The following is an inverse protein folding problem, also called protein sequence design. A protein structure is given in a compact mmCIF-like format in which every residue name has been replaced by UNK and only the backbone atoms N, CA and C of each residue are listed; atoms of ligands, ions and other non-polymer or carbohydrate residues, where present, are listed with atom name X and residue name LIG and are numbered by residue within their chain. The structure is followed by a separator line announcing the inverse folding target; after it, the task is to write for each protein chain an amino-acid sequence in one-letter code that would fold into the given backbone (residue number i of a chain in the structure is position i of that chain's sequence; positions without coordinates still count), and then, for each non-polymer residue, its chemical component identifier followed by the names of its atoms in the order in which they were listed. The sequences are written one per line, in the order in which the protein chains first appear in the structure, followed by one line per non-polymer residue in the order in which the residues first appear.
data_IF_343130064029
#
_entry.id   IF_343130064029
#
_cell.length_a   1.000
_cell.length_b   1.000
_cell.length_c   1.000
_cell.angle_alpha   90.00
_cell.angle_beta   90.00
_cell.angle_gamma   90.00
#
_symmetry.space_group_name_H-M   'P 1'
#
loop_
_entity.id
_entity.type
_entity.pdbx_description
1 polymer ?
#
# COMPACT_ATOMS: atom_id res chain seq x y z
N UNK A 1 -23.31 -9.33 10.70
CA UNK A 1 -23.03 -8.24 11.35
C UNK A 1 -23.74 -7.01 10.60
N UNK A 2 -25.01 -6.73 10.52
CA UNK A 2 -25.01 -5.40 9.92
C UNK A 2 -24.87 -4.33 10.12
N UNK A 3 -24.24 -3.67 9.03
CA UNK A 3 -23.46 -2.37 9.28
C UNK A 3 -24.07 -1.37 9.39
N UNK A 4 -23.48 -0.08 9.45
CA UNK A 4 -24.45 0.96 9.88
C UNK A 4 -25.07 1.68 8.77
N UNK A 5 -24.22 1.15 7.66
CA UNK A 5 -24.86 1.49 5.79
C UNK A 5 -26.05 0.25 6.01
N UNK A 6 -26.69 -0.75 6.34
CA UNK A 6 -27.31 -1.28 5.95
C UNK A 6 -28.74 -1.29 6.73
N UNK A 7 -28.87 -0.27 7.69
CA UNK A 7 -29.68 0.52 8.37
C UNK A 7 -30.62 1.03 7.29
N UNK A 8 -32.07 0.67 7.43
CA UNK A 8 -33.03 1.18 6.71
C UNK A 8 -33.60 2.89 6.58
N UNK A 9 -33.08 2.80 7.48
CA UNK A 9 -33.29 4.42 8.00
C UNK A 9 -32.57 5.63 7.50
N UNK A 10 -30.87 4.93 7.64
CA UNK A 10 -30.31 5.63 7.04
C UNK A 10 -29.52 5.50 5.38
N UNK A 11 -30.31 4.70 5.01
CA UNK A 11 -30.28 4.23 3.67
C UNK A 11 -31.37 4.85 3.07
N UNK A 12 -32.97 5.28 3.53
CA UNK A 12 -33.76 6.10 3.09
C UNK A 12 -33.33 7.66 2.98
N UNK A 13 -32.64 8.02 4.04
CA UNK A 13 -31.86 9.20 4.13
C UNK A 13 -30.93 9.27 3.07
N UNK A 14 -29.87 8.69 2.74
CA UNK A 14 -29.15 8.81 2.22
C UNK A 14 -29.99 8.92 0.53
N UNK A 15 -30.41 7.95 0.07
CA UNK A 15 -31.25 7.62 -0.93
C UNK A 15 -31.97 8.92 -1.46
N UNK A 16 -33.02 9.31 -0.52
CA UNK A 16 -33.30 10.80 -1.00
C UNK A 16 -32.71 11.82 -1.23
N UNK A 17 -31.28 12.00 -0.03
CA UNK A 17 -30.87 13.57 -0.91
C UNK A 17 -29.78 13.07 -1.91
N UNK A 18 -29.08 11.89 -1.90
CA UNK A 18 -27.76 11.48 -3.23
C UNK A 18 -28.37 10.96 -4.58
N UNK A 19 -29.69 10.65 -4.53
CA UNK A 19 -30.83 10.30 -5.41
C UNK A 19 -30.06 8.71 -5.69
N UNK A 20 -29.22 7.98 -5.22
CA UNK A 20 -28.38 6.81 -5.24
C UNK A 20 -28.61 5.62 -3.89
N UNK A 21 -28.52 4.40 -3.89
CA UNK A 21 -28.29 3.52 -2.91
C UNK A 21 -26.82 3.81 -2.97
N UNK A 22 -26.54 3.63 -1.00
CA UNK A 22 -24.58 3.94 -0.81
C UNK A 22 -23.88 3.21 -1.39
N UNK A 23 -24.50 1.73 -1.41
CA UNK A 23 -23.86 0.48 -2.56
C UNK A 23 -23.02 0.96 -3.50
N UNK A 24 -24.03 1.17 -4.23
CA UNK A 24 -24.10 1.80 -5.63
C UNK A 24 -22.78 2.67 -6.21
N UNK A 25 -23.00 4.04 -5.17
CA UNK A 25 -22.40 5.15 -4.90
C UNK A 25 -20.85 4.39 -4.89
N UNK A 26 -20.60 3.21 -3.38
CA UNK A 26 -19.34 2.47 -3.67
C UNK A 26 -18.74 1.93 -4.70
N UNK A 27 -19.79 1.11 -5.08
CA UNK A 27 -19.39 0.77 -6.73
C UNK A 27 -18.79 1.16 -7.60
N UNK A 28 -19.29 2.63 -7.91
CA UNK A 28 -19.19 3.57 -8.68
C UNK A 28 -17.63 4.14 -8.64
N UNK A 29 -17.30 4.48 -7.17
CA UNK A 29 -16.35 5.10 -6.75
C UNK A 29 -15.29 4.23 -7.02
N UNK A 30 -15.22 3.08 -6.67
CA UNK A 30 -14.25 2.04 -6.30
C UNK A 30 -13.96 1.30 -7.73
N UNK A 31 -14.68 1.77 -9.18
CA UNK A 31 -14.40 1.22 -10.43
C UNK A 31 -13.95 2.63 -10.92
N UNK A 32 -14.02 4.10 -10.45
CA UNK A 32 -13.12 5.16 -10.63
C UNK A 32 -12.27 5.00 -10.28
N UNK A 33 -11.78 4.50 -9.27
CA UNK A 33 -10.05 4.49 -8.69
C UNK A 33 -10.05 3.58 -9.40
N UNK A 34 -10.31 2.58 -9.54
CA UNK A 34 -9.34 1.58 -10.64
C UNK A 34 -9.05 1.71 -11.96
N UNK A 35 -10.24 2.62 -12.47
CA UNK A 35 -9.66 3.30 -13.79
C UNK A 35 -8.47 4.50 -13.85
N UNK A 36 -8.46 5.14 -12.91
CA UNK A 36 -7.58 6.31 -12.71
C UNK A 36 -6.15 5.77 -12.48
N UNK A 37 -6.03 4.84 -11.32
CA UNK A 37 -4.30 3.90 -11.51
C UNK A 37 -4.37 3.32 -13.39
N UNK A 38 -5.31 2.79 -13.88
CA UNK A 38 -4.91 1.98 -15.09
C UNK A 38 -4.35 3.13 -16.01
N UNK A 39 -5.32 4.45 -16.24
CA UNK A 39 -4.41 5.31 -16.76
C UNK A 39 -3.57 6.07 -16.29
N UNK A 40 -3.72 6.04 -15.54
CA UNK A 40 -1.88 6.34 -14.41
C UNK A 40 -0.91 5.40 -15.24
N UNK A 41 -1.06 4.14 -14.87
CA UNK A 41 -0.17 3.04 -15.84
C UNK A 41 0.26 3.65 -17.25
N UNK A 42 -1.06 3.61 -18.13
CA UNK A 42 -1.24 3.95 -19.60
C UNK A 42 -0.44 5.10 -19.78
N UNK A 43 -0.12 5.99 -18.67
CA UNK A 43 0.17 7.61 -19.35
C UNK A 43 1.88 7.42 -18.81
N UNK A 44 2.15 6.93 -17.80
CA UNK A 44 3.40 6.97 -16.36
C UNK A 44 4.17 5.71 -17.23
N UNK A 45 3.44 5.00 -16.86
CA UNK A 45 4.10 2.98 -16.48
C UNK A 45 4.84 3.25 -14.73
N UNK A 46 5.41 2.11 -14.43
CA UNK A 46 5.42 2.61 -12.94
C UNK A 46 7.35 2.44 -12.95
N UNK A 47 7.95 2.53 -13.44
CA UNK A 47 9.15 2.65 -13.61
C UNK A 47 9.89 3.52 -12.82
N UNK A 48 9.56 4.87 -13.20
CA UNK A 48 9.44 6.30 -12.08
C UNK A 48 9.04 6.02 -10.84
N UNK A 49 9.93 6.40 -9.96
CA UNK A 49 9.86 6.68 -8.71
C UNK A 49 8.42 7.61 -8.29
N UNK A 50 7.13 6.93 -7.56
CA UNK A 50 6.09 7.76 -7.59
C UNK A 50 5.62 7.30 -5.87
N UNK A 51 6.06 7.99 -4.88
CA UNK A 51 6.05 7.40 -3.37
C UNK A 51 3.98 7.17 -3.27
N UNK A 52 3.40 8.18 -4.14
CA UNK A 52 2.42 8.45 -3.42
C UNK A 52 1.22 7.00 -4.10
N UNK A 53 1.99 6.54 -5.23
CA UNK A 53 1.52 5.66 -6.09
C UNK A 53 1.66 3.96 -5.35
N UNK A 54 2.96 4.23 -4.37
CA UNK A 54 2.26 3.12 -3.43
C UNK A 54 1.63 2.21 -2.64
N UNK A 55 0.98 3.91 -2.49
CA UNK A 55 -0.19 3.53 -1.40
C UNK A 55 -1.60 3.76 -2.45
N UNK A 56 -1.79 3.63 -3.50
CA UNK A 56 -3.02 3.81 -4.29
C UNK A 56 -3.10 2.27 -4.86
N UNK A 57 -1.73 1.80 -5.28
CA UNK A 57 -1.69 0.66 -5.31
C UNK A 57 -1.87 -0.21 -4.19
N UNK A 58 -1.28 -0.15 -3.41
CA UNK A 58 -1.73 -1.33 -2.22
C UNK A 58 -3.07 -1.42 -2.04
N UNK A 59 -3.68 -0.33 -1.70
CA UNK A 59 -5.03 -0.15 -1.77
C UNK A 59 -5.70 -1.06 -2.94
N UNK A 60 -5.17 -0.95 -4.43
CA UNK A 60 -6.15 -1.61 -5.45
C UNK A 60 -6.12 -2.92 -5.32
N UNK A 61 -4.79 -3.43 -4.62
CA UNK A 61 -4.34 -5.14 -4.56
C UNK A 61 -5.31 -5.18 -3.47
N UNK A 62 -5.23 -4.83 -2.34
CA UNK A 62 -6.27 -5.61 -1.11
C UNK A 62 -7.88 -5.26 -1.49
N UNK A 63 -8.38 -4.64 -1.96
CA UNK A 63 -9.44 -4.64 -2.20
C UNK A 63 -9.60 -5.34 -3.45
N UNK A 64 -8.99 -5.46 -4.60
CA UNK A 64 -9.01 -6.46 -5.54
C UNK A 64 -9.24 -8.08 -4.97
N UNK A 65 -8.11 -8.32 -4.44
CA UNK A 65 -8.12 -9.77 -3.58
C UNK A 65 -8.90 -10.19 -2.58
N UNK A 66 -9.27 -8.83 -1.40
CA UNK A 66 -10.51 -9.01 -0.73
C UNK A 66 -11.77 -9.13 -1.59
N UNK A 67 -12.13 -9.47 -2.75
CA UNK A 67 -13.28 -9.32 -3.36
C UNK A 67 -13.76 -10.67 -4.30
N UNK A 68 -12.25 -11.12 -4.16
CA UNK A 68 -12.14 -12.91 -4.52
C UNK A 68 -12.77 -13.76 -3.60
N UNK A 69 -14.09 -14.90 -4.24
CA UNK A 69 -14.53 -15.46 -3.60
C UNK A 69 -14.98 -16.88 -4.35
N UNK A 70 -14.93 -17.76 -3.88
CA UNK A 70 -14.78 -19.45 -4.89
C UNK A 70 -16.14 -19.11 -6.13
N UNK A 71 -17.58 -18.84 -5.20
CA UNK A 71 -18.69 -18.81 -6.33
C UNK A 71 -18.81 -17.93 -7.27
N UNK A 72 -17.96 -17.15 -7.95
CA UNK A 72 -17.38 -16.07 -8.82
C UNK A 72 -17.19 -16.39 -10.60
N UNK A 73 -18.00 -15.84 -11.57
CA UNK A 73 -17.76 -15.90 -12.54
C UNK A 73 -16.77 -15.66 -12.92
N UNK A 74 -16.23 -16.77 -14.02
CA UNK A 74 -14.92 -16.87 -14.08
C UNK A 74 -13.85 -14.98 -14.90
N UNK A 75 -14.97 -14.85 -15.79
CA UNK A 75 -14.91 -13.70 -16.40
C UNK A 75 -14.84 -12.12 -15.54
N UNK A 76 -15.17 -12.63 -14.28
CA UNK A 76 -15.00 -11.43 -12.97
C UNK A 76 -13.92 -11.55 -12.30
N UNK A 77 -13.28 -12.95 -11.76
CA UNK A 77 -12.37 -13.58 -11.59
C UNK A 77 -11.00 -13.21 -12.33
N UNK A 78 -11.48 -13.12 -13.58
CA UNK A 78 -10.02 -12.99 -14.33
C UNK A 78 -9.70 -11.36 -14.48
N UNK A 79 -11.03 -10.49 -14.29
CA UNK A 79 -10.76 -9.09 -14.04
C UNK A 79 -10.15 -8.68 -12.71
N UNK A 80 -10.51 -9.33 -11.76
CA UNK A 80 -9.41 -8.89 -10.63
C UNK A 80 -8.36 -9.48 -10.52
N UNK A 81 -8.17 -10.21 -11.15
CA UNK A 81 -6.63 -10.73 -10.82
C UNK A 81 -5.90 -10.37 -12.09
N UNK A 82 -6.33 -9.50 -12.85
CA UNK A 82 -5.42 -8.27 -14.14
C UNK A 82 -5.05 -7.21 -13.16
N UNK A 83 -6.59 -6.75 -11.78
CA UNK A 83 -6.21 -5.70 -11.29
C UNK A 83 -5.08 -5.90 -10.31
N UNK A 84 -5.18 -7.34 -9.16
CA UNK A 84 -3.97 -7.23 -8.85
C UNK A 84 -2.84 -7.62 -9.44
N UNK A 85 -3.02 -8.07 -10.58
CA UNK A 85 -1.70 -8.23 -11.27
C UNK A 85 -0.70 -6.64 -11.69
N UNK A 86 -1.48 -5.85 -11.91
CA UNK A 86 -1.58 -4.04 -11.90
C UNK A 86 -0.43 -3.78 -11.05
N UNK A 87 -1.57 -4.12 -9.95
CA UNK A 87 -0.82 -3.02 -8.90
C UNK A 87 0.49 -3.56 -8.15
N UNK A 88 0.55 -5.40 -8.34
CA UNK A 88 1.93 -5.88 -7.95
C UNK A 88 2.79 -5.14 -8.47
N UNK A 89 2.58 -5.54 -10.08
CA UNK A 89 3.77 -5.35 -10.68
C UNK A 89 4.04 -3.69 -10.51
N UNK A 90 2.97 -2.93 -9.95
CA UNK A 90 3.70 -1.33 -9.58
C UNK A 90 4.12 -1.40 -8.35
N UNK A 91 3.90 -2.10 -7.82
CA UNK A 91 4.23 -2.23 -6.28
C UNK A 91 5.76 -2.63 -6.28
N UNK A 92 6.09 -3.83 -7.08
CA UNK A 92 7.63 -4.25 -7.40
C UNK A 92 8.22 -3.06 -8.29
N UNK A 93 7.96 -2.14 -9.33
CA UNK A 93 8.32 -1.56 -9.69
C UNK A 93 8.71 -0.17 -8.41
N UNK A 94 7.79 0.22 -7.90
CA UNK A 94 8.62 1.20 -6.93
C UNK A 94 9.55 0.39 -5.97
N UNK A 95 9.00 -0.50 -5.60
CA UNK A 95 10.38 -0.92 -4.53
C UNK A 95 11.67 -0.90 -4.73
N UNK A 96 11.67 -1.56 -6.27
CA UNK A 96 12.97 -1.54 -7.15
C UNK A 96 13.63 0.27 -6.92
N UNK A 97 13.07 0.87 -7.42
CA UNK A 97 13.45 2.12 -7.34
C UNK A 97 13.59 3.08 -6.09
N UNK A 98 13.01 2.48 -4.91
CA UNK A 98 13.43 3.34 -3.30
C UNK A 98 14.58 2.39 -3.34
N UNK A 99 15.12 0.89 -3.52
CA UNK A 99 16.35 0.11 -3.43
C UNK A 99 17.39 0.84 -4.26
N UNK A 100 16.65 1.31 -5.21
CA UNK A 100 18.36 2.19 -5.88
C UNK A 100 18.88 3.90 -5.11
N UNK A 101 17.40 4.54 -4.60
CA UNK A 101 18.00 5.98 -3.66
C UNK A 101 18.78 5.22 -2.89
N UNK A 102 18.33 4.14 -1.98
CA UNK A 102 18.78 3.50 -1.09
C UNK A 102 20.58 3.16 -1.28
N UNK A 103 20.66 2.72 -2.43
CA UNK A 103 21.77 1.77 -2.83
C UNK A 103 22.94 3.67 -3.13
N UNK A 104 22.59 4.17 -3.63
CA UNK A 104 22.80 5.65 -4.70
C UNK A 104 23.30 6.90 -3.06
N UNK A 105 22.34 6.27 -2.28
CA UNK A 105 23.01 6.94 -0.82
C UNK A 105 24.23 6.73 -0.05
N UNK A 106 24.24 5.30 0.11
CA UNK A 106 25.31 4.59 0.54
C UNK A 106 26.40 5.11 -0.56
N UNK A 107 26.64 4.77 -1.46
CA UNK A 107 27.74 5.04 -2.50
C UNK A 107 27.92 5.92 -2.36
N UNK A 108 27.80 7.43 -2.46
CA UNK A 108 27.52 8.78 -2.17
C UNK A 108 28.99 8.90 -0.86
N UNK A 109 27.79 8.25 0.58
CA UNK A 109 28.22 8.45 2.27
C UNK A 109 29.44 7.86 2.01
N UNK A 110 30.02 6.57 1.23
CA UNK A 110 31.19 5.82 1.20
C UNK A 110 32.09 6.93 1.05
N UNK A 111 32.14 7.97 -0.25
CA UNK A 111 32.88 8.37 -0.52
C UNK A 111 33.51 9.87 0.12
N UNK A 112 32.67 9.86 1.37
CA UNK A 112 32.82 11.38 2.06
C UNK A 112 33.86 11.30 2.89
N UNK A 113 34.60 12.24 3.33
CA UNK A 113 35.19 12.61 4.63
C UNK A 113 34.33 12.21 5.96
N UNK A 114 35.26 12.12 6.95
CA UNK A 114 34.55 11.91 8.62
C UNK A 114 33.71 13.16 8.59
N UNK A 115 34.27 14.30 8.61
CA UNK A 115 33.09 15.77 9.11
C UNK A 115 32.20 15.48 8.44
N UNK A 116 32.04 15.38 7.08
CA UNK A 116 30.83 15.39 6.06
C UNK A 116 29.88 14.10 6.28
N UNK A 117 30.19 12.51 7.15
CA UNK A 117 29.44 11.99 7.47
C UNK A 117 28.73 12.39 8.38
N UNK A 118 29.47 12.73 9.94
CA UNK A 118 29.17 13.35 11.18
C UNK A 118 27.86 14.23 11.12
N UNK A 119 28.17 15.53 10.06
CA UNK A 119 27.17 16.88 9.49
C UNK A 119 25.90 15.61 9.20
N UNK A 120 25.99 15.10 8.03
CA UNK A 120 24.69 14.40 7.64
C UNK A 120 24.24 13.38 8.70
N UNK A 121 25.11 12.76 9.53
CA UNK A 121 24.19 11.77 10.36
C UNK A 121 23.77 12.91 11.62
N UNK A 122 23.57 13.77 11.78
CA UNK A 122 23.32 15.08 13.17
C UNK A 122 21.62 15.42 12.07
N UNK A 123 21.64 15.11 10.63
CA UNK A 123 20.42 15.76 10.47
C UNK A 123 19.70 14.76 9.95
N UNK A 124 20.30 13.59 9.54
CA UNK A 124 19.75 12.19 8.78
C UNK A 124 19.19 11.05 10.24
N UNK A 125 19.47 11.35 11.51
CA UNK A 125 19.69 10.72 12.66
C UNK A 125 19.80 9.11 11.81
N UNK A 126 20.97 8.83 10.87
CA UNK A 126 21.70 7.58 10.54
C UNK A 126 22.76 7.19 11.35
N UNK A 127 23.39 8.35 12.21
CA UNK A 127 24.73 7.55 12.74
C UNK A 127 25.13 6.54 13.58
N UNK A 128 24.03 5.70 13.87
CA UNK A 128 24.26 4.73 15.12
C UNK A 128 23.71 3.42 14.72
N UNK A 129 22.97 3.20 13.69
CA UNK A 129 21.90 2.09 13.47
C UNK A 129 22.21 1.73 11.67
N UNK A 130 23.13 0.64 12.21
CA UNK A 130 22.47 -0.51 10.57
C UNK A 130 21.47 -0.92 11.17
N UNK A 131 20.16 -0.46 10.36
CA UNK A 131 18.71 -0.46 10.67
C UNK A 131 17.94 -2.11 10.59
N UNK A 132 18.48 -2.60 11.48
CA UNK A 132 17.89 -4.11 11.81
C UNK A 132 16.54 -4.11 12.16
N UNK A 133 16.23 -2.73 12.53
CA UNK A 133 14.87 -2.29 13.06
C UNK A 133 13.94 -0.65 12.19
N UNK A 134 12.94 -0.66 11.75
CA UNK A 134 12.21 0.38 10.77
C UNK A 134 12.33 1.90 11.92
N UNK A 135 12.41 2.91 11.11
CA UNK A 135 12.91 4.37 11.72
C UNK A 135 11.67 4.62 13.14
N UNK A 136 12.10 5.38 13.50
CA UNK A 136 11.11 5.70 14.89
C UNK A 136 10.27 6.81 14.30
N UNK A 137 8.72 6.08 14.39
CA UNK A 137 7.76 6.41 13.92
C UNK A 137 7.25 6.06 12.54
N UNK A 138 7.97 4.64 12.09
CA UNK A 138 7.63 3.96 11.50
C UNK A 138 6.35 3.19 11.20
N UNK A 139 6.12 3.49 12.73
CA UNK A 139 4.29 2.93 13.21
C UNK A 139 3.37 4.09 12.54
N UNK A 140 3.98 5.26 12.92
CA UNK A 140 2.72 6.62 12.19
C UNK A 140 2.89 6.65 10.15
N UNK A 141 4.18 5.43 9.88
CA UNK A 141 4.14 5.92 8.49
C UNK A 141 3.65 4.13 7.79
N UNK A 142 3.50 3.51 8.86
CA UNK A 142 2.81 2.12 8.28
C UNK A 142 0.69 1.99 9.17
N UNK A 143 0.42 2.66 9.47
CA UNK A 143 -0.44 3.15 10.11
C UNK A 143 -1.72 3.44 8.55
N UNK A 144 -1.15 3.18 7.57
CA UNK A 144 -2.07 3.34 6.01
C UNK A 144 -2.88 2.40 6.34
N UNK A 145 -4.12 2.31 6.60
CA UNK A 145 -4.90 2.03 6.54
C UNK A 145 -5.41 1.37 5.15
N UNK A 146 -4.89 -0.44 4.98
CA UNK A 146 -4.89 -1.32 3.82
C UNK A 146 -6.26 -1.82 3.39
N UNK A 147 -6.82 -1.43 4.15
CA UNK A 147 -8.55 -1.89 4.00
C UNK A 147 -9.24 -0.80 4.79
N UNK A 148 -10.16 -0.33 4.00
CA UNK A 148 -11.45 0.48 3.91
C UNK A 148 -12.34 -0.33 4.37
N UNK A 149 -12.64 -1.21 5.73
CA UNK A 149 -13.79 -1.95 5.27
C UNK A 149 -14.66 -1.59 6.27
N UNK A 150 -15.28 -1.64 6.73
CA UNK A 150 -17.09 -1.21 7.63
C UNK A 150 -16.34 -0.66 8.61
N UNK A 151 -17.17 0.80 8.73
CA UNK A 151 -16.43 1.98 9.55
C UNK A 151 -16.18 1.53 11.28
N UNK A 152 -16.76 0.47 11.19
CA UNK A 152 -17.00 -0.37 12.72
C UNK A 152 -15.86 -1.40 12.49
N UNK A 153 -14.81 -1.86 11.70
CA UNK A 153 -13.78 -3.03 11.26
C UNK A 153 -12.38 -2.03 11.69
N UNK A 154 -12.51 -2.84 13.15
CA UNK A 154 -10.83 -2.58 13.97
C UNK A 154 -10.22 -1.84 12.74
N UNK A 155 -9.51 -0.45 13.20
CA UNK A 155 -8.18 -0.07 11.79
C UNK A 155 -6.85 -0.75 12.63
N UNK A 156 -6.95 -1.02 13.47
CA UNK A 156 -5.77 -1.91 14.07
C UNK A 156 -5.52 -2.94 13.55
N UNK A 157 -6.48 -3.78 12.85
CA UNK A 157 -6.38 -5.18 12.72
C UNK A 157 -6.21 -5.02 10.97
N UNK A 158 -6.47 -4.15 10.32
CA UNK A 158 -5.44 -4.18 8.95
C UNK A 158 -4.28 -3.40 8.68
N UNK A 159 -3.31 -2.90 9.65
CA UNK A 159 -2.11 -2.42 9.68
C UNK A 159 -1.11 -3.03 8.46
N UNK A 160 -0.41 -2.51 7.96
CA UNK A 160 1.04 -2.69 7.46
C UNK A 160 1.76 -3.62 7.72
N UNK A 161 1.87 -2.82 9.11
CA UNK A 161 2.97 -3.33 10.34
C UNK A 161 2.63 -4.91 10.30
N UNK A 162 1.43 -5.56 10.78
CA UNK A 162 1.04 -6.47 10.81
C UNK A 162 1.17 -7.41 9.81
N UNK A 163 0.50 -7.20 8.90
CA UNK A 163 0.99 -7.99 7.88
C UNK A 163 2.54 -8.22 7.05
N UNK A 164 3.59 -7.31 7.63
CA UNK A 164 4.70 -7.31 7.32
C UNK A 164 5.45 -8.46 8.59
N UNK A 165 5.08 -8.26 9.62
CA UNK A 165 5.28 -9.34 10.54
C UNK A 165 4.56 -10.85 10.61
N UNK A 166 2.98 -11.03 9.82
CA UNK A 166 2.66 -12.34 10.13
C UNK A 166 3.33 -12.67 8.38
N UNK A 167 3.85 -12.08 7.28
CA UNK A 167 4.01 -12.52 6.04
C UNK A 167 5.82 -12.92 6.27
N UNK A 168 6.44 -13.03 7.28
CA UNK A 168 7.43 -12.76 7.85
C UNK A 168 8.70 -12.48 6.89
N UNK A 169 8.65 -11.08 6.86
CA UNK A 169 9.59 -10.47 5.70
C UNK A 169 10.78 -9.58 6.67
N UNK A 170 10.78 -10.13 7.97
CA UNK A 170 11.77 -9.94 8.75
C UNK A 170 13.15 -10.61 9.19
N UNK A 171 12.56 -12.43 8.68
CA UNK A 171 13.37 -13.15 8.72
C UNK A 171 14.62 -13.13 7.53
N UNK A 172 13.62 -12.83 6.43
CA UNK A 172 14.70 -13.56 4.87
C UNK A 172 15.85 -12.48 5.12
N UNK A 173 16.17 -11.38 5.61
CA UNK A 173 17.80 -10.56 5.66
C UNK A 173 18.19 -11.04 6.38
N UNK A 174 18.30 -12.54 7.11
CA UNK A 174 18.94 -12.89 7.82
C UNK A 174 19.77 -13.92 7.35
N UNK A 175 19.58 -14.87 6.40
CA UNK A 175 19.58 -15.71 5.76
C UNK A 175 20.67 -16.09 4.14
N UNK A 176 20.80 -14.61 4.12
CA UNK A 176 21.64 -14.20 3.11
C UNK A 176 22.87 -14.37 3.28
N UNK A 177 23.98 -13.97 4.45
CA UNK A 177 25.21 -13.64 5.15
C UNK A 177 25.82 -15.20 5.17
N UNK A 178 25.23 -16.47 5.15
CA UNK A 178 26.01 -17.39 5.07
C UNK A 178 25.59 -18.64 4.04
N UNK A 179 26.36 -18.50 2.82
CA UNK A 179 26.82 -18.83 1.71
C UNK A 179 27.64 -18.08 0.92
#
# INVERSE_FOLDING_TARGET
MVTKLDNPQFIDVFSQSLGQKPRELLSSSKRSFETLIRLYYLRHGFKALDYFMVQYLSMLAFMAHGAIHASMHETTLQSLQSTILLATMGLRDQSASFYTGRMVFKAVRKGMRSEEIELIDRFTAQGRRIESQPPPGWRAISSWGLDFGSISADRAASNLGKLFEEARISELAEHDYYE
#
